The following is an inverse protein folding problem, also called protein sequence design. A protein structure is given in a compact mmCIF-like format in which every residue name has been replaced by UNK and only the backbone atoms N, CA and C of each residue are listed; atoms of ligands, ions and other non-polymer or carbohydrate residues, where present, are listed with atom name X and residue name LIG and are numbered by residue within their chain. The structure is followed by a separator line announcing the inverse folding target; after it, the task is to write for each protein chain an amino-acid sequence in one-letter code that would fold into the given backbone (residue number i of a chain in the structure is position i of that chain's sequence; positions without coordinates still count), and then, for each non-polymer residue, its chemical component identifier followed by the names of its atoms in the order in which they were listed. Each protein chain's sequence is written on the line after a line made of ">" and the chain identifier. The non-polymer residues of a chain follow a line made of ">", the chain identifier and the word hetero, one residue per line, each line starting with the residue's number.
data_IF_756776098147
#
_entry.id   IF_756776098147
#
_cell.length_a   1.000
_cell.length_b   1.000
_cell.length_c   1.000
_cell.angle_alpha   90.00
_cell.angle_beta   90.00
_cell.angle_gamma   90.00
#
_symmetry.space_group_name_H-M   'P 1'
#
loop_
_entity.id
_entity.type
_entity.pdbx_description
1 polymer ?
#
# COMPACT_ATOMS: atom_id res chain seq x y z
N UNK A 1 15.78 -26.31 25.21
CA UNK A 1 16.09 -24.99 24.87
C UNK A 1 16.11 -23.65 25.41
N UNK A 2 17.00 -22.83 25.83
CA UNK A 2 16.64 -21.61 26.29
C UNK A 2 16.79 -20.49 26.06
N UNK A 3 15.77 -19.83 26.97
CA UNK A 3 15.49 -18.55 26.34
C UNK A 3 15.62 -17.38 27.07
N UNK A 4 15.81 -16.37 26.74
CA UNK A 4 16.37 -15.23 27.09
C UNK A 4 15.56 -13.93 26.94
N UNK A 5 15.37 -12.60 27.51
CA UNK A 5 14.44 -11.44 27.70
C UNK A 5 14.87 -10.70 26.59
N UNK A 6 14.23 -9.54 26.11
CA UNK A 6 14.69 -8.60 25.03
C UNK A 6 15.78 -7.95 25.99
N UNK A 7 16.10 -7.89 27.21
CA UNK A 7 17.19 -6.83 27.88
C UNK A 7 18.53 -7.81 28.04
N UNK A 8 18.44 -9.13 27.81
CA UNK A 8 19.57 -9.99 27.90
C UNK A 8 20.18 -10.09 26.31
N UNK A 9 18.78 -9.96 25.44
CA UNK A 9 19.18 -10.14 23.89
C UNK A 9 19.94 -8.75 23.61
N UNK A 10 19.23 -7.37 23.80
CA UNK A 10 20.17 -6.36 23.95
C UNK A 10 21.44 -6.03 24.18
N UNK A 11 21.40 -6.40 25.46
CA UNK A 11 23.45 -6.45 25.98
C UNK A 11 23.79 -7.32 24.98
N UNK A 12 23.33 -8.69 24.65
CA UNK A 12 24.45 -9.69 23.90
C UNK A 12 24.70 -9.24 22.32
N UNK A 13 23.75 -8.38 21.84
CA UNK A 13 23.61 -7.76 20.60
C UNK A 13 24.30 -6.31 20.52
N UNK A 14 24.81 -5.72 21.58
CA UNK A 14 24.66 -4.29 21.51
C UNK A 14 23.92 -3.27 20.86
N UNK A 15 22.71 -3.84 21.12
CA UNK A 15 21.81 -2.51 20.72
C UNK A 15 20.33 -2.19 21.53
N UNK A 16 19.98 -1.45 21.44
CA UNK A 16 18.65 -1.03 22.27
C UNK A 16 17.50 -2.53 22.33
N UNK A 17 17.13 -2.10 23.73
CA UNK A 17 16.10 -3.27 23.86
C UNK A 17 15.15 -2.36 22.94
N UNK A 18 14.66 -2.07 22.41
CA UNK A 18 13.46 -1.52 20.81
C UNK A 18 13.94 -2.15 19.60
N UNK A 19 15.34 -1.94 19.58
CA UNK A 19 16.12 -2.48 18.26
C UNK A 19 15.60 -4.52 18.34
N UNK A 20 16.09 -4.35 19.03
CA UNK A 20 15.18 -6.08 19.47
C UNK A 20 13.92 -6.60 19.13
N UNK A 21 13.38 -5.78 19.88
CA UNK A 21 12.33 -5.91 19.91
C UNK A 21 11.23 -6.01 18.68
N UNK A 22 11.63 -4.81 17.43
CA UNK A 22 11.38 -4.87 16.08
C UNK A 22 11.81 -5.73 15.03
N UNK A 23 13.21 -6.46 15.35
CA UNK A 23 13.44 -7.94 14.94
C UNK A 23 12.68 -8.91 15.53
N UNK A 24 12.11 -9.13 16.47
CA UNK A 24 11.63 -10.13 16.91
C UNK A 24 9.96 -9.88 16.44
N UNK A 25 9.59 -8.71 16.16
CA UNK A 25 8.07 -8.11 15.17
C UNK A 25 8.28 -8.22 14.16
N UNK A 26 9.19 -7.96 13.33
CA UNK A 26 9.35 -8.42 11.87
C UNK A 26 9.65 -9.69 11.52
N UNK A 27 9.32 -10.86 12.54
CA UNK A 27 9.88 -12.25 12.33
C UNK A 27 11.54 -12.43 11.77
N UNK A 28 12.40 -11.90 12.51
CA UNK A 28 13.56 -11.66 11.66
C UNK A 28 14.30 -12.18 12.75
N UNK A 29 14.35 -13.04 13.69
CA UNK A 29 14.52 -13.68 15.17
C UNK A 29 13.95 -15.43 14.89
N UNK A 30 14.36 -16.18 14.38
CA UNK A 30 13.63 -17.69 14.09
C UNK A 30 13.46 -18.25 15.40
N UNK A 31 12.49 -18.69 15.91
CA UNK A 31 11.95 -18.99 17.49
C UNK A 31 11.78 -17.95 18.50
N UNK A 32 11.89 -16.95 17.95
CA UNK A 32 11.43 -15.97 19.21
C UNK A 32 9.71 -15.94 18.62
N UNK A 33 9.17 -15.77 20.21
CA UNK A 33 7.48 -15.78 20.17
C UNK A 33 7.58 -14.97 21.43
N UNK A 34 6.23 -14.34 21.48
CA UNK A 34 5.58 -13.55 22.25
C UNK A 34 4.68 -14.68 23.83
N UNK A 35 5.25 -14.01 24.94
CA UNK A 35 4.57 -14.74 25.79
C UNK A 35 3.85 -13.43 26.83
N UNK A 36 2.59 -13.02 26.73
CA UNK A 36 2.16 -12.05 27.20
C UNK A 36 2.31 -11.26 26.33
N UNK A 37 3.20 -10.39 26.85
CA UNK A 37 3.58 -8.80 26.43
C UNK A 37 5.22 -9.10 26.32
N UNK A 38 5.44 -9.68 26.40
CA UNK A 38 7.32 -10.78 26.80
C UNK A 38 7.72 -11.23 25.56
N UNK A 39 8.40 -10.70 24.94
CA UNK A 39 8.97 -11.68 24.21
C UNK A 39 10.44 -12.52 24.70
N UNK A 40 10.42 -13.95 24.57
CA UNK A 40 10.81 -15.14 24.54
C UNK A 40 11.89 -15.48 23.52
N UNK A 41 13.13 -15.35 23.44
CA UNK A 41 14.08 -15.62 22.48
C UNK A 41 15.02 -16.61 22.58
N UNK A 42 15.21 -17.04 21.62
CA UNK A 42 16.21 -18.44 22.08
C UNK A 42 17.71 -17.87 22.13
N UNK A 43 18.44 -18.49 23.16
CA UNK A 43 19.51 -17.96 23.93
C UNK A 43 20.59 -17.34 22.50
N UNK A 44 20.68 -18.71 21.89
CA UNK A 44 21.36 -19.17 20.33
C UNK A 44 21.14 -18.22 19.50
N UNK A 45 20.03 -17.15 19.24
CA UNK A 45 19.96 -16.43 18.37
C UNK A 45 21.04 -15.54 17.90
N UNK A 46 21.24 -15.40 16.68
CA UNK A 46 21.84 -14.15 16.17
C UNK A 46 21.27 -13.55 15.53
N UNK A 47 22.63 -12.46 16.23
CA UNK A 47 21.89 -11.10 15.73
C UNK A 47 21.33 -10.39 14.08
N UNK A 48 19.98 -10.33 13.78
CA UNK A 48 19.83 -9.91 11.92
C UNK A 48 20.91 -9.13 11.78
N UNK A 49 21.31 -9.14 10.58
CA UNK A 49 21.92 -8.23 9.67
C UNK A 49 21.20 -7.04 9.66
N UNK A 50 22.01 -5.95 10.28
CA UNK A 50 21.27 -4.93 9.76
C UNK A 50 20.94 -4.88 8.18
N UNK A 51 19.77 -4.55 7.99
CA UNK A 51 18.92 -4.41 6.74
C UNK A 51 19.70 -3.17 6.07
N UNK A 52 21.30 -2.97 5.76
CA UNK A 52 21.46 -1.93 5.12
C UNK A 52 21.13 -2.00 3.88
N UNK A 53 19.85 -1.55 3.84
CA UNK A 53 19.52 -0.69 2.47
C UNK A 53 20.23 0.34 2.50
N UNK A 54 20.96 0.38 1.49
CA UNK A 54 21.81 1.42 0.72
C UNK A 54 20.88 2.24 0.74
N UNK A 55 20.64 3.48 1.56
CA UNK A 55 20.03 4.64 1.60
C UNK A 55 20.09 5.23 0.11
N UNK A 56 19.40 4.23 -0.57
CA UNK A 56 19.59 5.09 -2.40
C UNK A 56 18.94 6.65 -1.99
N UNK A 57 19.83 7.26 -2.46
CA UNK A 57 19.22 8.62 -2.57
C UNK A 57 17.94 8.92 -3.05
N UNK A 58 16.62 9.62 -2.35
CA UNK A 58 15.38 9.69 -2.81
C UNK A 58 15.43 10.18 -4.26
N UNK A 59 14.59 9.45 -4.99
CA UNK A 59 14.22 10.09 -6.87
C UNK A 59 14.28 11.55 -6.33
N UNK A 60 13.90 12.35 -7.51
CA UNK A 60 14.16 14.14 -7.11
C UNK A 60 12.23 13.74 -7.32
N UNK A 61 11.19 12.69 -7.75
CA UNK A 61 9.88 12.76 -7.45
C UNK A 61 9.23 12.48 -6.06
N UNK A 62 10.16 11.43 -5.49
CA UNK A 62 10.35 10.84 -4.41
C UNK A 62 10.52 12.07 -3.35
N UNK A 63 11.86 12.91 -3.27
CA UNK A 63 12.04 13.89 -2.82
C UNK A 63 11.25 15.27 -2.64
N UNK A 64 10.92 15.62 -4.05
CA UNK A 64 9.68 16.76 -4.14
C UNK A 64 8.34 16.38 -3.48
N UNK A 65 7.63 15.15 -3.50
CA UNK A 65 6.32 14.64 -3.02
C UNK A 65 6.72 14.87 -1.59
N UNK A 66 7.85 14.22 -0.71
CA UNK A 66 8.48 14.50 0.61
C UNK A 66 8.06 15.67 1.43
N UNK A 67 8.90 16.69 0.14
CA UNK A 67 8.94 18.17 0.59
C UNK A 67 7.64 19.06 1.09
N UNK A 68 6.75 18.54 -0.30
CA UNK A 68 5.83 19.34 -0.62
C UNK A 68 4.44 19.06 0.49
N UNK A 69 4.62 17.61 0.85
CA UNK A 69 3.74 16.90 1.96
C UNK A 69 3.53 17.77 3.41
N UNK A 70 5.71 17.33 3.49
CA UNK A 70 6.07 18.23 4.68
C UNK A 70 5.65 19.89 5.18
N UNK A 71 5.68 20.49 3.99
CA UNK A 71 5.33 21.98 3.91
C UNK A 71 3.48 22.11 3.41
N UNK A 72 2.79 21.03 3.23
CA UNK A 72 1.40 21.29 2.67
C UNK A 72 1.36 21.88 1.67
N UNK A 73 2.02 22.31 0.62
CA UNK A 73 2.21 23.10 -0.93
C UNK A 73 0.60 22.69 -1.17
N UNK A 74 0.31 23.13 -1.22
CA UNK A 74 -0.91 23.23 -2.46
C UNK A 74 -0.69 23.62 -3.84
N UNK A 75 -1.20 23.11 -4.98
CA UNK A 75 -0.80 22.87 -6.30
C UNK A 75 0.36 22.63 -6.68
N UNK A 76 0.89 22.12 -5.92
CA UNK A 76 2.26 21.09 -6.21
C UNK A 76 1.75 19.49 -6.56
N UNK A 77 2.93 18.66 -7.17
CA UNK A 77 2.85 17.61 -7.58
C UNK A 77 2.35 16.42 -6.83
N UNK A 78 2.50 17.05 -5.25
CA UNK A 78 1.75 15.89 -4.10
C UNK A 78 0.67 16.45 -4.08
N UNK A 79 -0.05 17.41 -4.19
CA UNK A 79 -1.52 18.00 -4.13
C UNK A 79 -2.15 17.39 -5.81
N UNK A 80 -1.39 17.29 -6.42
CA UNK A 80 -1.91 16.67 -7.83
C UNK A 80 -2.11 15.10 -7.54
N UNK A 81 -1.20 14.58 -7.02
CA UNK A 81 -0.95 12.91 -6.73
C UNK A 81 -2.09 12.79 -5.71
N UNK A 82 -2.53 13.48 -4.35
CA UNK A 82 -3.10 13.37 -3.84
C UNK A 82 -4.53 13.44 -4.06
N UNK A 83 -4.99 14.34 -4.91
CA UNK A 83 -6.50 14.36 -5.83
C UNK A 83 -6.73 13.07 -6.24
N UNK A 84 -5.69 12.92 -7.47
CA UNK A 84 -6.01 12.43 -8.37
C UNK A 84 -6.04 10.54 -8.20
N UNK A 85 -5.04 10.29 -6.76
CA UNK A 85 -5.20 8.73 -7.18
C UNK A 85 -6.49 8.63 -6.18
N UNK A 86 -6.80 9.68 -5.31
CA UNK A 86 -7.78 9.62 -4.10
C UNK A 86 -9.03 9.74 -4.82
N UNK A 87 -8.89 10.26 -6.23
CA UNK A 87 -10.59 10.05 -6.45
C UNK A 87 -10.72 9.14 -7.51
N UNK A 88 -9.63 8.43 -8.44
CA UNK A 88 -10.16 7.34 -9.16
C UNK A 88 -9.65 6.25 -8.58
N UNK A 89 -9.16 5.85 -7.79
CA UNK A 89 -9.16 5.02 -6.31
C UNK A 89 -10.63 4.36 -6.02
N UNK A 90 -10.96 5.63 -5.44
CA UNK A 90 -12.33 5.42 -4.58
C UNK A 90 -13.37 5.00 -5.57
N UNK A 91 -13.26 6.13 -6.98
CA UNK A 91 -14.85 6.00 -8.11
C UNK A 91 -14.23 4.41 -8.49
N UNK A 92 -13.15 4.22 -8.79
CA UNK A 92 -13.46 2.78 -9.35
C UNK A 92 -14.12 2.09 -8.63
N UNK A 93 -14.08 2.10 -7.11
CA UNK A 93 -14.57 1.17 -6.34
C UNK A 93 -15.87 1.90 -5.89
N UNK A 94 -17.00 2.29 -6.69
CA UNK A 94 -18.09 2.90 -6.60
C UNK A 94 -18.46 3.87 -5.45
N UNK A 95 -17.55 5.19 -5.19
CA UNK A 95 -17.60 6.77 -4.87
C UNK A 95 -18.04 7.32 -5.66
N UNK A 96 -19.60 7.65 -5.61
CA UNK A 96 -19.82 8.99 -6.06
C UNK A 96 -19.32 10.70 -5.93
N UNK A 97 -18.21 10.31 -5.09
CA UNK A 97 -17.78 11.72 -5.20
C UNK A 97 -16.87 11.95 -6.48
N UNK A 98 -17.38 13.25 -6.77
CA UNK A 98 -16.50 13.97 -7.76
C UNK A 98 -15.13 14.53 -7.85
N UNK A 99 -14.40 14.95 -9.01
CA UNK A 99 -13.24 15.10 -8.58
C UNK A 99 -12.57 16.32 -7.77
N UNK A 100 -13.80 17.32 -8.18
CA UNK A 100 -13.87 18.48 -7.33
C UNK A 100 -14.37 18.75 -6.14
N UNK A 101 -15.29 17.64 -5.68
CA UNK A 101 -15.78 17.44 -4.11
C UNK A 101 -14.56 16.69 -3.57
N UNK A 102 -14.17 15.51 -3.79
CA UNK A 102 -12.66 14.85 -3.98
C UNK A 102 -11.51 15.89 -3.46
N UNK A 103 -11.48 17.15 -4.37
CA UNK A 103 -10.11 18.53 -4.10
C UNK A 103 -10.55 19.10 -3.17
N UNK A 104 -11.88 19.82 -3.16
CA UNK A 104 -12.27 20.30 -1.90
C UNK A 104 -12.65 19.70 -0.48
N UNK A 105 -12.55 18.62 -0.44
CA UNK A 105 -12.06 17.67 1.06
C UNK A 105 -10.64 17.71 1.37
N UNK A 106 -9.85 17.64 0.49
CA UNK A 106 -8.80 17.58 0.33
C UNK A 106 -8.39 18.99 0.95
N UNK A 107 -8.36 19.78 0.38
CA UNK A 107 -7.90 21.14 0.44
C UNK A 107 -8.92 22.02 1.88
N UNK A 108 -9.91 21.86 1.71
CA UNK A 108 -10.64 22.41 3.13
C UNK A 108 -11.07 21.55 4.25
N UNK A 109 -11.14 20.23 3.97
CA UNK A 109 -12.40 19.07 5.30
C UNK A 109 -13.52 19.55 4.94
N UNK A 110 -13.88 20.66 4.05
CA UNK A 110 -15.37 20.26 3.53
C UNK A 110 -16.08 19.57 2.60
N UNK A 111 -17.49 19.54 2.17
CA UNK A 111 -18.15 18.98 0.74
C UNK A 111 -19.03 20.17 0.62
N UNK A 112 -18.63 20.40 -0.54
CA UNK A 112 -19.96 21.23 -1.16
C UNK A 112 -21.36 20.45 -1.14
N UNK A 113 -22.68 21.11 -0.97
CA UNK A 113 -23.56 20.14 -1.08
C UNK A 113 -24.65 20.92 -2.08
N UNK A 114 -23.64 20.81 -3.09
CA UNK A 114 -24.27 20.62 -4.57
C UNK A 114 -24.75 19.22 -5.23
N UNK A 115 -25.71 18.93 -5.44
CA UNK A 115 -25.88 17.39 -6.04
C UNK A 115 -27.07 16.68 -5.14
N UNK A 116 -26.89 15.57 -5.58
CA UNK A 116 -27.90 14.48 -5.13
C UNK A 116 -26.62 13.96 -3.83
N UNK A 117 -27.74 13.77 -2.78
CA UNK A 117 -27.03 13.07 -1.50
C UNK A 117 -25.67 12.37 -1.74
N UNK A 118 -24.15 13.29 -0.78
CA UNK A 118 -23.34 12.20 -0.47
C UNK A 118 -23.42 11.43 0.41
N UNK A 119 -23.06 9.93 0.09
CA UNK A 119 -22.48 9.24 1.06
C UNK A 119 -21.40 9.36 2.02
N UNK A 120 -22.04 9.15 3.50
CA UNK A 120 -21.04 9.32 4.65
C UNK A 120 -19.79 8.68 4.43
N UNK A 121 -19.53 7.40 4.04
CA UNK A 121 -18.69 6.32 3.77
C UNK A 121 -17.95 7.03 2.38
N UNK A 122 -18.42 7.20 1.27
CA UNK A 122 -17.60 8.17 0.67
C UNK A 122 -16.62 9.34 1.14
N UNK A 123 -16.91 10.04 1.43
CA UNK A 123 -16.10 11.48 2.51
C UNK A 123 -15.03 10.58 3.11
N UNK A 124 -15.31 9.56 3.88
CA UNK A 124 -14.33 9.27 5.52
C UNK A 124 -13.65 8.15 4.70
N UNK A 125 -14.12 7.77 3.67
CA UNK A 125 -12.93 6.57 2.90
C UNK A 125 -12.08 7.38 1.62
N UNK A 126 -12.71 8.62 1.33
CA UNK A 126 -11.52 9.66 0.73
C UNK A 126 -10.44 10.20 1.91
N UNK A 127 -11.27 10.69 2.67
CA UNK A 127 -10.40 11.21 3.63
C UNK A 127 -9.38 10.26 4.28
N UNK A 128 -9.49 9.27 4.83
CA UNK A 128 -8.96 7.80 5.04
C UNK A 128 -7.63 8.24 3.83
N UNK A 129 -8.21 7.91 2.44
CA UNK A 129 -7.62 7.47 1.25
C UNK A 129 -6.19 8.76 1.28
N UNK A 130 -6.45 9.67 1.62
CA UNK A 130 -5.70 11.08 1.36
C UNK A 130 -4.47 10.59 2.77
N UNK A 131 -4.75 10.32 3.69
CA UNK A 131 -3.73 9.62 4.65
C UNK A 131 -3.55 8.46 4.73
N UNK A 132 -3.74 7.42 3.41
CA UNK A 132 -2.82 6.19 3.02
C UNK A 132 -1.77 6.56 1.69
N UNK A 133 -1.93 7.91 1.21
CA UNK A 133 -1.25 8.18 0.48
C UNK A 133 -0.07 8.90 0.59
N UNK A 134 -0.56 9.77 2.49
CA UNK A 134 0.87 10.17 3.20
C UNK A 134 1.79 9.23 3.46
N UNK A 135 1.00 8.09 3.87
CA UNK A 135 1.82 6.65 4.47
C UNK A 135 2.72 6.15 3.50
N UNK A 136 2.44 5.91 2.13
CA UNK A 136 3.20 5.38 1.24
C UNK A 136 4.22 6.01 0.82
N UNK A 137 3.83 7.91 1.14
CA UNK A 137 4.93 8.34 0.68
C UNK A 137 5.97 8.61 1.78
N UNK A 138 6.00 8.73 2.73
CA UNK A 138 6.67 8.33 3.82
C UNK A 138 7.41 7.52 4.10
N UNK A 139 6.67 5.74 3.63
CA UNK A 139 7.11 5.01 4.03
C UNK A 139 7.48 4.18 2.33
N UNK A 140 7.87 5.13 2.05
CA UNK A 140 8.37 4.32 0.55
C UNK A 140 9.47 3.08 -0.11
N UNK A 141 10.16 3.97 0.85
CA UNK A 141 11.59 3.26 0.64
C UNK A 141 11.56 2.45 1.44
N UNK A 142 10.46 1.49 2.11
CA UNK A 142 10.23 0.10 3.17
C UNK A 142 9.80 -0.84 2.50
N UNK A 143 10.56 -2.30 2.84
CA UNK A 143 10.30 -3.49 2.18
C UNK A 143 8.65 -3.71 2.44
N UNK A 144 8.59 -4.11 1.26
CA UNK A 144 6.62 -4.61 1.48
C UNK A 144 6.75 -5.42 2.90
N UNK A 145 5.16 -5.69 3.93
CA UNK A 145 5.38 -6.42 4.50
C UNK A 145 3.71 -6.51 5.07
N UNK A 146 3.56 -7.64 5.71
CA UNK A 146 1.80 -7.54 6.37
C UNK A 146 1.43 -6.87 6.85
N UNK A 147 2.35 -6.08 7.89
CA UNK A 147 1.93 -5.10 8.28
C UNK A 147 1.81 -3.57 7.91
N UNK A 148 2.45 -3.42 6.46
CA UNK A 148 2.30 -2.45 5.78
C UNK A 148 1.08 -2.71 5.16
N UNK A 149 0.36 -3.61 4.67
CA UNK A 149 -0.79 -4.06 3.66
C UNK A 149 -1.68 -3.90 5.20
N UNK A 150 -1.42 -4.62 6.50
CA UNK A 150 -2.73 -4.12 7.02
C UNK A 150 -2.97 -2.72 7.46
N UNK A 151 -2.14 -1.92 7.87
CA UNK A 151 -1.97 -0.60 8.30
C UNK A 151 -2.23 0.23 7.18
N UNK A 152 -2.01 0.09 6.13
CA UNK A 152 -2.93 0.38 4.90
C UNK A 152 -4.52 0.19 4.60
N UNK A 153 -4.76 -1.04 5.09
CA UNK A 153 -6.22 -0.90 4.85
C UNK A 153 -6.91 -1.03 6.31
N UNK A 154 -6.32 -1.04 7.37
CA UNK A 154 -6.92 -0.17 8.71
C UNK A 154 -7.21 0.87 8.85
N UNK A 155 -5.72 2.10 7.70
CA UNK A 155 -6.38 3.52 7.57
C UNK A 155 -7.18 3.58 6.57
N UNK A 156 -7.83 3.04 5.53
CA UNK A 156 -8.85 3.15 4.47
C UNK A 156 -9.65 2.87 5.01
N UNK A 157 -10.34 1.61 6.01
CA UNK A 157 -11.46 1.61 6.58
C UNK A 157 -11.70 1.99 7.81
N UNK A 158 -11.25 2.46 8.59
CA UNK A 158 -11.38 3.69 9.73
C UNK A 158 -12.74 3.96 9.99
N UNK A 159 -13.47 4.12 10.78
CA UNK A 159 -14.59 4.43 11.25
C UNK A 159 -15.57 4.40 9.62
N UNK A 160 -15.63 3.54 8.98
CA UNK A 160 -16.61 3.85 7.76
C UNK A 160 -17.82 2.45 8.40
N UNK A 161 -19.17 2.56 8.16
CA UNK A 161 -20.21 2.17 8.45
C UNK A 161 -19.81 0.26 8.15
N UNK A 162 -19.04 -0.53 7.56
CA UNK A 162 -18.16 -1.26 7.62
C UNK A 162 -17.56 -1.42 8.73
N UNK A 163 -16.91 -0.85 9.30
CA UNK A 163 -15.87 -0.99 10.69
C UNK A 163 -16.55 -1.28 11.30
N UNK A 164 -17.55 -1.49 11.69
CA UNK A 164 -18.39 -1.41 13.10
C UNK A 164 -19.28 -2.84 13.12
N UNK A 165 -18.37 -3.54 12.41
CA UNK A 165 -19.60 -4.98 11.87
C UNK A 165 -18.73 -6.08 12.07
N UNK A 166 -19.24 -7.28 13.17
CA UNK A 166 -18.66 -8.51 13.86
C UNK A 166 -17.43 -9.15 13.16
N UNK A 167 -17.85 -9.07 11.66
CA UNK A 167 -17.10 -9.63 10.73
C UNK A 167 -16.48 -9.67 9.73
N UNK A 168 -16.12 -8.05 9.66
CA UNK A 168 -15.98 -7.00 8.92
C UNK A 168 -14.15 -6.67 9.76
N UNK A 169 -13.20 -7.50 9.53
CA UNK A 169 -12.24 -7.31 10.89
C UNK A 169 -11.16 -6.49 9.52
N UNK A 170 -11.22 -4.87 10.63
CA UNK A 170 -10.59 -3.86 10.05
C UNK A 170 -9.08 -4.30 10.61
N UNK A 171 -7.59 -3.17 9.84
CA UNK A 171 -6.55 -4.14 10.16
C UNK A 171 -5.90 -6.05 9.71
N UNK A 172 -6.79 -6.36 9.73
CA UNK A 172 -6.29 -7.72 9.25
C UNK A 172 -7.36 -8.56 8.13
N UNK A 173 -6.71 -9.74 8.06
CA UNK A 173 -7.51 -10.49 7.11
C UNK A 173 -8.75 -10.26 7.18
N UNK A 174 -9.78 -11.05 6.10
CA UNK A 174 -10.98 -11.04 6.14
C UNK A 174 -10.76 -12.68 6.71
N UNK A 175 -12.49 -12.52 7.38
CA UNK A 175 -12.92 -13.80 8.16
C UNK A 175 -14.12 -14.46 7.28
N UNK A 176 -14.65 -14.16 6.12
CA UNK A 176 -15.64 -14.56 5.37
C UNK A 176 -15.13 -15.06 3.99
N UNK A 177 -15.23 -15.78 3.17
CA UNK A 177 -15.31 -15.86 1.63
C UNK A 177 -15.59 -14.77 1.14
N UNK A 178 -15.17 -14.23 0.11
CA UNK A 178 -15.34 -13.68 -1.20
C UNK A 178 -15.23 -14.33 -2.48
N UNK A 179 -15.90 -13.38 -3.49
CA UNK A 179 -15.97 -13.79 -5.10
C UNK A 179 -15.23 -12.34 -5.42
N UNK A 180 -14.48 -12.22 -6.62
CA UNK A 180 -14.43 -10.80 -7.13
C UNK A 180 -14.71 -11.39 -8.98
N UNK A 181 -15.28 -11.32 -9.61
CA UNK A 181 -15.85 -11.18 -11.07
C UNK A 181 -16.22 -12.39 -11.52
N UNK A 182 -17.21 -13.14 -10.26
CA UNK A 182 -17.75 -14.28 -10.43
C UNK A 182 -16.40 -15.67 -10.40
N UNK A 183 -15.48 -15.45 -9.40
CA UNK A 183 -14.57 -16.36 -9.33
C UNK A 183 -13.78 -16.10 -7.59
N UNK A 184 -14.18 -16.98 -6.68
CA UNK A 184 -13.68 -17.28 -5.63
C UNK A 184 -12.77 -17.00 -5.70
N UNK A 185 -11.81 -16.17 -4.48
CA UNK A 185 -10.58 -16.01 -4.31
C UNK A 185 -10.04 -16.79 -3.07
N UNK A 186 -8.91 -16.79 -2.31
CA UNK A 186 -8.13 -17.34 -1.54
C UNK A 186 -9.13 -17.41 -0.83
N UNK A 187 -9.38 -18.83 0.72
CA UNK A 187 -10.26 -19.19 1.39
C UNK A 187 -9.39 -18.28 2.72
N UNK A 188 -10.34 -17.73 3.52
CA UNK A 188 -9.92 -16.92 4.63
C UNK A 188 -8.47 -18.07 5.25
N UNK A 189 -8.51 -18.63 5.87
CA UNK A 189 -7.49 -19.63 6.60
C UNK A 189 -6.43 -19.85 5.55
N UNK A 190 -6.46 -19.48 4.17
CA UNK A 190 -4.93 -19.70 3.68
C UNK A 190 -4.70 -17.90 3.33
N UNK A 191 -4.94 -17.60 3.60
CA UNK A 191 -5.17 -15.92 2.82
C UNK A 191 -3.29 -15.35 3.93
N UNK A 192 -3.26 -15.54 4.84
CA UNK A 192 -2.03 -15.06 5.68
C UNK A 192 -0.90 -16.05 5.19
N UNK A 193 -1.26 -17.22 4.46
CA UNK A 193 0.24 -17.78 3.69
C UNK A 193 0.92 -17.46 2.78
N UNK A 194 -1.08 -17.31 1.99
CA UNK A 194 -0.47 -16.43 0.43
C UNK A 194 -0.05 -15.47 -0.02
N UNK A 195 -0.46 -14.45 1.40
CA UNK A 195 0.23 -13.25 1.20
C UNK A 195 1.62 -12.76 1.84
N UNK A 196 2.06 -14.10 2.71
CA UNK A 196 3.78 -14.01 2.84
C UNK A 196 4.07 -14.52 1.90
N UNK A 197 3.64 -15.96 1.21
CA UNK A 197 4.62 -15.98 0.22
C UNK A 197 4.73 -14.93 -0.85
N UNK A 198 3.80 -14.50 -1.27
CA UNK A 198 3.80 -13.84 -2.80
C UNK A 198 4.94 -12.11 -2.44
N UNK A 199 4.62 -11.45 -0.93
CA UNK A 199 5.89 -10.88 -0.31
C UNK A 199 7.19 -11.22 -0.20
N UNK A 200 7.52 -12.56 0.34
CA UNK A 200 8.50 -13.47 -0.10
C UNK A 200 9.34 -13.47 -0.96
N UNK A 201 8.15 -13.53 -2.30
CA UNK A 201 8.55 -13.89 -3.84
C UNK A 201 9.16 -12.32 -4.47
N UNK A 202 8.14 -11.53 -4.01
CA UNK A 202 8.66 -10.10 -4.38
C UNK A 202 9.80 -9.39 -4.24
N UNK A 203 9.82 -9.20 -2.46
CA UNK A 203 11.33 -9.10 -1.71
C UNK A 203 12.29 -9.61 -2.11
N UNK A 204 12.41 -11.01 -2.54
CA UNK A 204 13.41 -11.64 -3.18
C UNK A 204 14.25 -10.67 -4.49
N UNK A 205 13.66 -10.68 -5.28
CA UNK A 205 13.40 -9.92 -6.15
C UNK A 205 14.35 -8.22 -5.95
N UNK A 206 15.88 -8.44 -6.56
CA UNK A 206 16.41 -6.84 -5.58
C UNK A 206 16.71 -5.73 -6.34
N UNK A 207 15.37 -6.44 -7.89
CA UNK A 207 15.94 -5.15 -8.57
C UNK A 207 14.49 -5.50 -9.76
N UNK A 208 13.11 -4.76 -8.66
CA UNK A 208 12.07 -5.18 -9.92
C UNK A 208 11.79 -4.39 -10.91
N UNK A 209 11.05 -4.66 -11.64
CA UNK A 209 11.06 -3.99 -13.31
C UNK A 209 9.01 -3.57 -12.79
N UNK A 210 8.54 -2.45 -13.46
CA UNK A 210 7.45 -2.65 -13.59
C UNK A 210 6.59 -3.64 -14.00
N UNK A 211 6.61 -4.27 -14.54
CA UNK A 211 6.06 -5.37 -14.95
C UNK A 211 5.51 -6.51 -13.41
N UNK A 212 6.81 -6.78 -12.63
CA UNK A 212 7.15 -7.68 -11.26
C UNK A 212 6.00 -6.80 -10.67
N UNK A 213 6.09 -4.85 -10.07
CA UNK A 213 5.07 -4.57 -9.69
C UNK A 213 3.55 -5.35 -9.95
N UNK A 214 3.48 -5.07 -11.06
CA UNK A 214 1.62 -5.01 -11.75
C UNK A 214 1.66 -6.69 -11.50
N UNK A 215 2.81 -7.77 -11.42
CA UNK A 215 2.20 -8.53 -10.94
C UNK A 215 1.96 -9.21 -9.29
N UNK A 216 2.93 -8.45 -8.91
CA UNK A 216 2.65 -8.29 -7.42
C UNK A 216 1.09 -8.24 -7.21
N UNK A 217 0.69 -7.14 -7.69
CA UNK A 217 -1.00 -6.58 -7.25
C UNK A 217 -1.87 -7.11 -8.42
N UNK A 218 -1.82 -7.95 -9.44
CA UNK A 218 -2.56 -9.01 -10.21
C UNK A 218 -2.91 -10.07 -9.03
N UNK A 219 -1.53 -10.31 -8.42
CA UNK A 219 -1.58 -11.94 -7.25
C UNK A 219 -2.41 -11.30 -5.93
N UNK A 220 -2.41 -10.11 -5.36
CA UNK A 220 -3.05 -9.68 -4.59
C UNK A 220 -4.48 -9.61 -4.68
N UNK A 221 -4.72 -9.27 -6.01
CA UNK A 221 -6.03 -9.24 -5.93
C UNK A 221 -6.69 -10.18 -6.39
N UNK A 222 -5.90 -11.09 -6.82
CA UNK A 222 -6.52 -12.81 -6.84
C UNK A 222 -6.60 -13.38 -5.22
N UNK A 223 -5.89 -13.02 -4.51
CA UNK A 223 -5.51 -13.33 -2.85
C UNK A 223 -6.80 -12.85 -2.49
N UNK A 224 -7.37 -11.27 -2.61
CA UNK A 224 -8.45 -10.82 -2.22
C UNK A 224 -8.09 -10.55 -0.54
N UNK A 225 -6.82 -10.51 0.07
CA UNK A 225 -6.87 -10.93 1.04
C UNK A 225 -7.63 -10.08 2.31
N UNK A 226 -8.45 -8.93 2.00
CA UNK A 226 -9.10 -8.42 3.19
C UNK A 226 -10.96 -8.63 2.53
N UNK A 227 -11.79 -8.07 3.48
CA UNK A 227 -13.22 -8.15 3.41
C UNK A 227 -13.69 -7.59 2.20
N UNK A 228 -13.12 -6.21 2.00
CA UNK A 228 -13.41 -5.42 0.96
C UNK A 228 -12.24 -4.32 1.26
N UNK A 229 -11.60 -3.13 0.26
CA UNK A 229 -11.01 -2.30 -0.06
C UNK A 229 -9.36 -2.62 -0.81
N UNK A 230 -9.49 -3.95 -1.42
CA UNK A 230 -8.39 -4.52 -2.02
C UNK A 230 -7.72 -3.84 -2.65
N UNK A 231 -8.79 -3.56 -3.64
CA UNK A 231 -7.84 -2.59 -5.23
C UNK A 231 -7.71 -1.58 -4.81
N UNK A 232 -8.04 -0.54 -3.77
CA UNK A 232 -7.26 0.50 -3.16
C UNK A 232 -5.95 0.21 -2.87
N UNK A 233 -6.06 -0.80 -1.70
CA UNK A 233 -4.64 -1.40 -0.79
C UNK A 233 -3.69 -1.20 -2.20
N UNK A 234 -4.38 -2.04 -2.98
CA UNK A 234 -3.35 -3.07 -4.28
C UNK A 234 -2.67 -0.97 -5.00
N UNK A 235 -3.55 -0.29 -5.60
CA UNK A 235 -3.23 0.11 -6.53
C UNK A 235 -2.12 1.22 -5.09
N UNK A 236 -2.39 1.19 -4.28
CA UNK A 236 -1.82 1.97 -3.15
C UNK A 236 -0.36 1.60 -3.09
N UNK A 237 0.22 0.45 -2.75
CA UNK A 237 0.74 -0.44 -3.08
C UNK A 237 1.93 -0.39 -4.38
N UNK A 238 1.26 -0.63 -5.26
CA UNK A 238 1.64 0.08 -6.71
C UNK A 238 2.37 1.30 -6.62
N UNK A 239 2.16 1.99 -6.50
CA UNK A 239 2.48 3.63 -6.66
C UNK A 239 3.73 3.64 -5.76
N UNK A 240 3.65 3.08 -4.64
CA UNK A 240 4.40 2.98 -3.30
C UNK A 240 5.93 2.09 -3.68
N UNK A 241 5.58 0.90 -4.60
CA UNK A 241 6.74 0.13 -4.87
C UNK A 241 7.28 0.96 -6.44
N UNK A 242 6.44 1.77 -7.00
CA UNK A 242 7.08 2.38 -8.12
C UNK A 242 8.00 3.78 -7.91
N UNK A 243 7.52 4.57 -6.59
CA UNK A 243 8.42 5.45 -6.12
C UNK A 243 9.82 4.77 -5.31
N UNK A 244 9.69 2.93 -4.84
CA UNK A 244 10.66 2.84 -3.92
C UNK A 244 11.82 2.44 -5.12
N UNK A 245 11.31 2.03 -6.08
CA UNK A 245 12.53 1.57 -6.98
C UNK A 245 12.85 2.59 -8.36
N UNK A 246 12.45 3.48 -7.92
CA UNK A 246 12.51 4.96 -8.57
C UNK A 246 12.03 4.94 -10.28
N UNK A 247 11.09 3.61 -10.31
CA UNK A 247 10.02 3.73 -11.28
C UNK A 247 9.46 4.94 -11.30
N UNK A 248 8.92 5.62 -12.39
CA UNK A 248 7.61 6.74 -12.45
C UNK A 248 6.03 5.81 -12.49
N UNK A 249 5.77 6.62 -11.16
CA UNK A 249 4.72 5.79 -10.66
C UNK A 249 3.42 6.40 -11.83
N UNK A 250 2.35 5.31 -11.70
CA UNK A 250 0.77 6.05 -12.33
C UNK A 250 -0.16 5.81 -11.80
N UNK A 251 -1.17 6.35 -12.22
CA UNK A 251 -2.47 6.86 -11.50
C UNK A 251 -3.99 5.72 -12.53
N UNK A 252 -4.21 5.01 -12.38
CA UNK A 252 -5.53 4.38 -13.19
C UNK A 252 -6.74 5.28 -13.58
N UNK A 253 -6.82 5.89 -14.42
CA UNK A 253 -7.96 6.51 -14.62
C UNK A 253 -9.40 6.21 -14.59
N UNK A 254 -10.55 6.61 -14.35
CA UNK A 254 -11.59 6.53 -14.50
C UNK A 254 -12.20 6.23 -15.79
N UNK A 255 -11.55 6.55 -16.84
CA UNK A 255 -11.46 6.61 -18.54
C UNK A 255 -11.18 5.27 -18.93
N UNK A 256 -9.66 4.90 -18.27
CA UNK A 256 -9.25 3.26 -18.83
C UNK A 256 -9.55 1.91 -17.80
N UNK A 257 -10.17 2.31 -16.78
CA UNK A 257 -10.97 1.26 -15.77
C UNK A 257 -11.21 -0.16 -16.44
N UNK A 258 -12.22 -0.11 -17.45
CA UNK A 258 -12.23 -1.22 -18.25
C UNK A 258 -11.29 -1.97 -19.21
N UNK A 259 -10.53 -1.46 -19.47
CA UNK A 259 -9.19 -1.71 -20.08
C UNK A 259 -8.28 -2.50 -18.51
N UNK A 260 -8.25 -1.72 -17.80
CA UNK A 260 -7.71 -2.11 -16.32
C UNK A 260 -8.37 -3.75 -15.65
N UNK A 261 -9.61 -3.10 -15.70
CA UNK A 261 -10.29 -4.73 -15.10
C UNK A 261 -10.02 -5.83 -16.36
N UNK A 262 -10.09 -5.65 -17.57
CA UNK A 262 -10.25 -7.02 -18.41
C UNK A 262 -8.69 -7.38 -18.18
N UNK A 263 -7.91 -6.30 -18.09
CA UNK A 263 -6.17 -6.79 -18.36
C UNK A 263 -5.89 -7.67 -16.62
N UNK A 264 -6.86 -7.32 -15.67
CA UNK A 264 -6.45 -7.97 -14.17
C UNK A 264 -6.93 -9.71 -14.58
N UNK A 265 -8.54 -9.56 -15.21
CA UNK A 265 -9.11 -11.06 -15.77
C UNK A 265 -8.48 -11.95 -16.83
N UNK A 266 -7.30 -11.14 -17.52
CA UNK A 266 -7.15 -11.92 -18.56
C UNK A 266 -5.55 -12.06 -18.26
N UNK A 267 -4.77 -11.92 -17.45
CA UNK A 267 -3.15 -11.78 -17.20
C UNK A 267 -2.37 -13.08 -17.29
N UNK A 268 -3.44 -14.18 -17.18
CA UNK A 268 -2.58 -15.26 -17.52
C UNK A 268 -2.54 -15.71 -19.23
N UNK A 269 -3.50 -15.08 -20.06
CA UNK A 269 -3.36 -15.25 -21.61
C UNK A 269 -2.83 -14.11 -22.55
N UNK A 270 -3.14 -12.65 -22.03
CA UNK A 270 -2.29 -11.78 -22.65
C UNK A 270 -1.90 -10.52 -21.70
N UNK A 271 -0.89 -10.64 -21.06
CA UNK A 271 -0.48 -10.01 -19.65
C UNK A 271 -0.04 -8.38 -20.01
N UNK A 272 0.01 -8.23 -21.97
CA UNK A 272 0.29 -6.52 -22.44
C UNK A 272 -0.93 -5.95 -22.61
N UNK A 273 -2.12 -6.55 -21.97
CA UNK A 273 -3.49 -5.69 -21.43
C UNK A 273 -3.16 -4.95 -20.79
N UNK A 274 -2.93 -5.35 -19.77
CA UNK A 274 -3.30 -4.46 -18.07
C UNK A 274 -1.34 -3.80 -18.16
N UNK A 275 -0.12 -4.09 -19.12
CA UNK A 275 0.70 -3.38 -19.07
C UNK A 275 0.92 -2.24 -19.84
N UNK A 276 0.01 -2.52 -21.48
CA UNK A 276 -0.27 -1.48 -21.99
C UNK A 276 -1.07 -0.41 -21.39
N UNK A 277 -2.30 -0.80 -20.49
CA UNK A 277 -2.84 0.35 -19.49
C UNK A 277 -1.78 0.60 -18.50
N UNK A 278 -1.40 0.18 -17.73
CA UNK A 278 -0.33 0.98 -16.47
C UNK A 278 0.67 1.81 -17.33
N UNK A 279 1.63 1.64 -18.84
CA UNK A 279 2.36 2.41 -19.36
C UNK A 279 1.57 3.47 -20.18
N UNK A 280 0.69 3.45 -20.30
CA UNK A 280 -0.42 4.77 -20.92
C UNK A 280 -0.63 5.49 -19.52
N UNK A 281 -1.04 5.04 -17.98
CA UNK A 281 -1.37 5.52 -17.06
C UNK A 281 0.32 5.97 -17.32
N UNK A 282 1.34 5.39 -16.76
CA UNK A 282 3.20 6.02 -16.54
C UNK A 282 3.06 7.45 -17.36
N UNK A 283 3.07 7.40 -18.79
CA UNK A 283 2.81 8.31 -19.87
C UNK A 283 1.95 9.99 -19.47
N UNK A 284 0.94 9.35 -18.79
CA UNK A 284 -0.16 10.38 -18.12
C UNK A 284 0.72 10.94 -17.07
N UNK A 285 1.20 10.19 -16.29
CA UNK A 285 2.19 10.73 -15.04
C UNK A 285 3.12 11.36 -15.58
N UNK A 286 3.84 11.19 -16.97
CA UNK A 286 5.35 11.72 -17.07
C UNK A 286 4.85 13.13 -17.94
N UNK A 287 3.38 13.45 -18.26
CA UNK A 287 3.21 14.77 -18.17
C UNK A 287 3.26 15.43 -17.23
N UNK A 288 2.52 15.18 -16.28
CA UNK A 288 2.62 15.73 -14.61
C UNK A 288 3.68 16.51 -14.36
N UNK A 289 5.32 14.91 -14.57
CA UNK A 289 6.05 15.44 -14.31
C UNK A 289 6.96 16.69 -15.20
N UNK A 290 6.95 16.78 -16.49
CA UNK A 290 7.64 17.41 -17.20
C UNK A 290 6.67 18.96 -16.84
N UNK A 291 5.50 18.74 -16.51
CA UNK A 291 4.85 20.42 -16.08
C UNK A 291 4.91 21.01 -14.98
N UNK A 292 5.24 20.08 -13.37
CA UNK A 292 5.87 20.50 -12.41
C UNK A 292 7.91 20.27 -12.50
N UNK A 293 8.40 20.22 -13.82
CA UNK A 293 9.56 20.48 -13.94
C UNK A 293 10.66 19.03 -13.38
N UNK A 294 10.27 18.05 -12.66
CA UNK A 294 10.66 17.12 -12.29
C UNK A 294 11.22 15.99 -12.77
N UNK A 295 12.82 15.90 -12.74
CA UNK A 295 13.45 14.87 -13.26
C UNK A 295 13.15 13.56 -13.71
N UNK A 296 13.08 13.16 -14.59
CA UNK A 296 13.20 11.21 -14.33
C UNK A 296 13.79 10.59 -15.46
N UNK A 297 14.25 9.20 -14.88
CA UNK A 297 14.81 8.50 -16.00
C UNK A 297 13.54 7.71 -16.78
N UNK A 298 13.66 7.66 -18.31
CA UNK A 298 13.27 7.05 -19.20
C UNK A 298 12.97 5.75 -19.05
#
# INVERSE_FOLDING_TARGET
>A
MRYLSVAEIARLWGISARGVRNYCTQGRVPGAFLTGKTWSIPADARKPARLNGRRVAPTPLLARLREEMSARTSGGIYHKVQVELTYNSNHMEGSRLTRDQTRLIFETSTISPQGEGVRVDDVIEASNHFRCVDHIIGHAGEALSESLLKDLHGTLKASTSASGRDWFAVDDYKLLPNEVGGRETTAPENVAREVRGLISSYEANRAPTLEDIVFFHVSFERIHPFQDGNGRVGRLVMFKECLRHGIVPFVIGDDTKFFYYRGLSRWDVERGWLMGTCLSAQDSFKGWLDYYRIPYSG
#
